data_IF_745227060782
#
_entry.id   IF_745227060782
#
_cell.length_a   1.000
_cell.length_b   1.000
_cell.length_c   1.000
_cell.angle_alpha   90.00
_cell.angle_beta   90.00
_cell.angle_gamma   90.00
#
_symmetry.space_group_name_H-M   'P 1'
#
loop_
_entity.id
_entity.type
_entity.pdbx_description
1 polymer ?
#
# COMPACT_ATOMS: atom_id res chain seq x y z
N UNK A 1 16.16 37.65 -24.59
CA UNK A 1 14.45 37.29 -24.07
C UNK A 1 14.45 35.64 -24.74
N UNK A 2 15.05 35.00 -25.88
CA UNK A 2 14.14 34.13 -26.64
C UNK A 2 15.13 32.30 -25.64
N UNK A 3 16.46 33.13 -25.52
CA UNK A 3 16.54 32.06 -24.43
C UNK A 3 16.43 31.94 -22.79
N UNK A 4 15.49 32.47 -22.81
CA UNK A 4 14.59 32.19 -21.24
C UNK A 4 13.16 31.57 -21.67
N UNK A 5 12.53 31.94 -22.71
CA UNK A 5 11.64 31.32 -23.34
C UNK A 5 11.82 29.92 -23.57
N UNK A 6 12.72 29.63 -24.42
CA UNK A 6 13.43 28.05 -24.46
C UNK A 6 13.77 27.22 -22.93
N UNK A 7 14.31 27.65 -22.12
CA UNK A 7 14.40 27.31 -20.85
C UNK A 7 12.96 26.72 -19.97
N UNK A 8 12.03 27.76 -19.85
CA UNK A 8 11.09 27.63 -19.07
C UNK A 8 9.98 26.86 -20.08
N UNK A 9 10.14 26.06 -21.10
CA UNK A 9 9.36 25.59 -22.23
C UNK A 9 10.03 23.82 -21.78
N UNK A 10 11.31 24.05 -21.98
CA UNK A 10 12.02 22.82 -21.65
C UNK A 10 11.68 22.13 -20.22
N UNK A 11 11.73 23.05 -19.29
CA UNK A 11 11.29 22.71 -17.79
C UNK A 11 10.03 22.34 -17.63
N UNK A 12 8.73 23.12 -18.47
CA UNK A 12 7.68 22.51 -18.17
C UNK A 12 7.26 21.50 -18.94
N UNK A 13 8.32 20.82 -19.95
CA UNK A 13 8.24 19.37 -20.51
C UNK A 13 8.88 18.88 -19.58
N UNK A 14 9.37 18.55 -19.33
CA UNK A 14 10.30 17.60 -17.96
C UNK A 14 9.27 17.77 -16.64
N UNK A 15 9.15 18.67 -16.31
CA UNK A 15 7.91 19.13 -14.95
C UNK A 15 6.81 17.98 -15.36
N UNK A 16 5.95 18.53 -16.44
CA UNK A 16 5.19 17.35 -16.83
C UNK A 16 4.85 15.90 -17.09
N UNK A 17 6.61 15.38 -17.72
CA UNK A 17 6.87 14.29 -18.19
C UNK A 17 6.74 13.30 -16.86
N UNK A 18 7.67 13.97 -15.84
CA UNK A 18 8.02 13.44 -14.33
C UNK A 18 6.65 13.62 -13.13
N UNK A 19 5.89 14.89 -13.66
CA UNK A 19 4.90 14.29 -13.13
C UNK A 19 3.73 13.33 -13.09
N UNK A 20 4.00 13.07 -14.62
CA UNK A 20 2.77 12.21 -15.06
C UNK A 20 2.59 10.91 -14.87
N UNK A 21 4.70 10.61 -15.06
CA UNK A 21 4.88 9.12 -14.56
C UNK A 21 4.57 8.67 -13.21
N UNK A 22 5.10 9.81 -12.26
CA UNK A 22 4.66 9.80 -10.93
C UNK A 22 3.01 9.46 -10.37
N UNK A 23 2.31 10.59 -11.09
CA UNK A 23 1.19 10.28 -10.87
C UNK A 23 0.72 8.40 -10.68
N UNK A 24 1.04 8.71 -12.44
CA UNK A 24 0.55 6.97 -12.67
C UNK A 24 1.42 5.70 -12.03
N UNK A 25 2.13 5.86 -11.26
CA UNK A 25 3.31 4.58 -10.73
C UNK A 25 2.13 5.11 -9.16
N UNK A 26 1.52 5.99 -8.41
CA UNK A 26 0.76 6.23 -7.22
C UNK A 26 -0.01 5.56 -7.65
N UNK A 27 -0.68 6.17 -8.59
CA UNK A 27 -2.21 5.56 -8.73
C UNK A 27 -2.36 4.16 -9.00
N UNK A 28 -0.89 3.68 -9.97
CA UNK A 28 -1.44 1.79 -10.17
C UNK A 28 -1.31 1.45 -8.40
N UNK A 29 -0.41 1.90 -7.64
CA UNK A 29 0.20 1.22 -6.22
C UNK A 29 -1.15 1.33 -5.67
N UNK A 30 -1.60 2.53 -4.99
CA UNK A 30 -3.31 2.46 -4.59
C UNK A 30 -4.36 1.32 -4.82
N UNK A 31 -4.21 1.19 -6.23
CA UNK A 31 -5.31 0.52 -6.96
C UNK A 31 -4.79 -1.29 -6.26
N UNK A 32 -3.31 -1.35 -6.47
CA UNK A 32 -3.56 -3.00 -5.85
C UNK A 32 -3.37 -2.69 -4.48
N UNK A 33 -3.30 -1.77 -3.71
CA UNK A 33 -3.63 -2.04 -2.39
C UNK A 33 -4.95 -2.53 -2.02
N UNK A 34 -5.80 -1.35 -2.76
CA UNK A 34 -7.19 -1.48 -2.65
C UNK A 34 -7.71 -3.29 -3.01
N UNK A 35 -7.17 -3.64 -4.11
CA UNK A 35 -7.36 -5.59 -4.30
C UNK A 35 -6.99 -5.99 -2.97
N UNK A 36 -5.63 -5.65 -2.85
CA UNK A 36 -5.44 -6.74 -1.72
C UNK A 36 -6.47 -6.40 -0.41
N UNK A 37 -6.36 -5.20 -0.07
CA UNK A 37 -6.88 -5.56 0.74
C UNK A 37 -8.87 -6.27 0.93
N UNK A 38 -9.29 -5.86 -0.29
CA UNK A 38 -10.29 -6.74 -0.47
C UNK A 38 -10.39 -8.29 -0.61
N UNK A 39 -9.18 -9.18 -1.26
CA UNK A 39 -8.76 -10.22 -1.45
C UNK A 39 -8.54 -10.76 0.43
N UNK A 40 -8.15 -9.59 1.25
CA UNK A 40 -8.00 -10.20 2.54
C UNK A 40 -8.66 -9.62 3.34
N UNK A 41 -9.73 -9.58 3.38
CA UNK A 41 -11.40 -9.13 4.03
C UNK A 41 -11.62 -9.33 4.76
N UNK A 42 -11.80 -11.53 4.44
CA UNK A 42 -12.28 -12.34 5.21
C UNK A 42 -10.98 -12.68 6.71
N UNK A 43 -9.66 -12.03 6.73
CA UNK A 43 -9.33 -12.11 8.08
C UNK A 43 -9.74 -11.51 8.58
N UNK A 44 -10.24 -11.64 10.16
CA UNK A 44 -10.58 -10.79 11.11
C UNK A 44 -9.81 -10.96 12.32
N UNK A 45 -9.26 -9.56 12.56
CA UNK A 45 -8.36 -9.07 13.70
C UNK A 45 -8.67 -9.00 15.13
N UNK A 46 -8.83 -9.54 16.07
CA UNK A 46 -9.37 -8.99 17.35
C UNK A 46 -8.30 -8.97 18.25
N UNK A 47 -8.51 -7.60 19.42
CA UNK A 47 -7.49 -7.33 19.95
C UNK A 47 -7.90 -7.74 21.48
N UNK A 48 -9.20 -8.56 21.59
CA UNK A 48 -9.22 -9.37 22.59
C UNK A 48 -8.60 -10.52 23.29
N UNK A 49 -8.13 -10.16 24.40
CA UNK A 49 -7.25 -10.92 25.57
C UNK A 49 -7.98 -12.40 26.21
N UNK A 50 -9.14 -12.25 25.47
CA UNK A 50 -10.07 -13.71 26.31
C UNK A 50 -11.32 -13.72 25.27
N UNK A 51 -11.32 -14.46 24.85
CA UNK A 51 -12.11 -15.54 23.90
C UNK A 51 -13.25 -16.22 24.22
N UNK A 52 -14.61 -15.68 24.26
CA UNK A 52 -15.56 -16.83 24.53
C UNK A 52 -16.02 -17.63 23.35
N UNK A 53 -15.81 -18.99 23.45
CA UNK A 53 -16.49 -19.59 22.13
C UNK A 53 -17.69 -19.70 22.47
N UNK A 54 -18.78 -19.75 21.27
CA UNK A 54 -20.24 -20.12 21.36
C UNK A 54 -20.80 -21.65 21.70
N UNK A 55 -19.58 -22.14 21.11
CA UNK A 55 -19.54 -23.54 20.62
C UNK A 55 -19.06 -24.30 22.20
N UNK A 56 -19.36 -25.34 22.52
CA UNK A 56 -18.73 -26.58 22.90
C UNK A 56 -17.19 -26.59 21.76
N UNK A 57 -16.56 -26.66 23.11
CA UNK A 57 -14.96 -27.16 22.37
C UNK A 57 -13.89 -26.07 23.09
N UNK A 58 -12.53 -26.40 23.20
CA UNK A 58 -11.28 -25.86 23.23
C UNK A 58 -10.88 -25.17 22.69
N UNK A 59 -10.22 -23.85 22.55
CA UNK A 59 -9.59 -22.87 21.92
C UNK A 59 -8.06 -23.75 22.06
N UNK A 60 -7.36 -23.80 20.78
CA UNK A 60 -5.92 -23.83 20.29
C UNK A 60 -5.43 -22.66 19.85
N UNK A 61 -4.56 -21.97 20.94
CA UNK A 61 -3.54 -20.65 20.32
C UNK A 61 -2.45 -20.93 20.37
N UNK A 62 -1.86 -20.82 19.40
CA UNK A 62 -0.25 -20.66 19.06
C UNK A 62 0.33 -19.20 18.64
N UNK A 63 1.57 -19.26 19.15
CA UNK A 63 1.85 -17.86 18.81
C UNK A 63 3.33 -18.03 17.42
N UNK A 64 2.87 -16.82 16.33
CA UNK A 64 4.42 -17.13 15.20
C UNK A 64 4.55 -15.51 15.37
N UNK A 65 5.95 -15.75 15.13
CA UNK A 65 6.78 -14.46 15.21
C UNK A 65 6.60 -14.07 13.63
N UNK A 66 6.29 -12.95 13.38
CA UNK A 66 6.59 -12.14 12.29
C UNK A 66 7.80 -12.02 11.38
N UNK A 67 9.04 -12.62 11.32
CA UNK A 67 10.07 -12.13 11.03
C UNK A 67 10.48 -10.91 9.84
N UNK A 68 9.92 -10.58 9.05
CA UNK A 68 9.54 -9.43 7.79
C UNK A 68 8.32 -9.14 7.56
N UNK A 69 8.16 -7.73 7.59
CA UNK A 69 6.91 -7.23 7.62
C UNK A 69 7.23 -7.14 5.36
N UNK A 70 5.72 -7.57 4.69
CA UNK A 70 6.13 -7.63 3.35
C UNK A 70 5.65 -5.96 3.04
N UNK A 71 5.24 -5.01 3.80
CA UNK A 71 4.93 -3.64 3.59
C UNK A 71 6.51 -2.77 3.69
N UNK A 72 7.41 -3.72 4.32
CA UNK A 72 8.79 -2.84 4.36
C UNK A 72 9.99 -3.46 2.88
N UNK A 73 9.18 -3.97 1.95
CA UNK A 73 9.85 -4.03 0.90
C UNK A 73 9.55 -2.44 0.16
N UNK A 74 10.81 -1.64 0.20
CA UNK A 74 10.98 -0.89 -0.87
C UNK A 74 11.91 -1.15 -2.00
N UNK A 75 11.07 -1.26 -2.97
CA UNK A 75 11.57 -1.35 -4.26
C UNK A 75 12.25 -0.75 -5.20
#
# INVERSE_FOLDING_TARGET
>A
MEGLIFQIVLFLILFTVGWGFGRHIEQKHLRELDQKEQQFAHIRIDTNRFVHPTAPGQMISSNVVISHDYFKYVL
#
